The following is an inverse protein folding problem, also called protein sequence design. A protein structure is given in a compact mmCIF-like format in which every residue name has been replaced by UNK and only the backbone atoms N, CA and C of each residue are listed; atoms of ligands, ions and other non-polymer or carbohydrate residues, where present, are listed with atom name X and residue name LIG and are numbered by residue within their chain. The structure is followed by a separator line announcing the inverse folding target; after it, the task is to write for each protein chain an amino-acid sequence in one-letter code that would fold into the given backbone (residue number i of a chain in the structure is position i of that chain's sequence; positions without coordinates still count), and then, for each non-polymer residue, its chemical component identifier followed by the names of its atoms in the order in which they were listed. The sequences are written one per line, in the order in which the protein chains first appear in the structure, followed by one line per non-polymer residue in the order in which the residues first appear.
data_IF_223137725646
#
_entry.id   IF_223137725646
#
_cell.length_a   1.000
_cell.length_b   1.000
_cell.length_c   1.000
_cell.angle_alpha   90.00
_cell.angle_beta   90.00
_cell.angle_gamma   90.00
#
_symmetry.space_group_name_H-M   'P 1'
#
loop_
_entity.id
_entity.type
_entity.pdbx_description
1 polymer ?
#
# COMPACT_ATOMS: atom_id res chain seq x y z
N UNK A 1 21.38 -7.91 -0.95
CA UNK A 1 20.49 -7.52 -1.45
C UNK A 1 19.60 -6.67 -0.19
N UNK A 2 19.39 -5.74 0.22
CA UNK A 2 18.44 -5.24 1.00
C UNK A 2 17.38 -6.41 1.49
N UNK A 3 16.86 -6.31 2.94
CA UNK A 3 16.01 -7.53 2.90
C UNK A 3 14.37 -6.91 2.32
N UNK A 4 14.09 -5.52 2.29
CA UNK A 4 13.42 -4.88 1.75
C UNK A 4 13.02 -5.07 0.57
N UNK A 5 14.50 -4.84 -0.62
CA UNK A 5 14.14 -5.47 -1.93
C UNK A 5 13.73 -7.04 -2.43
N UNK A 6 14.29 -7.87 -1.65
CA UNK A 6 14.42 -8.98 -1.35
C UNK A 6 12.31 -9.89 -1.25
N UNK A 7 11.86 -8.72 -0.43
CA UNK A 7 10.40 -9.01 -0.01
C UNK A 7 9.44 -8.27 -1.06
N UNK A 8 9.93 -7.48 -1.95
CA UNK A 8 9.23 -6.61 -2.60
C UNK A 8 9.51 -7.14 -4.31
N UNK A 9 10.56 -8.27 -4.69
CA UNK A 9 11.61 -8.32 -6.42
C UNK A 9 11.29 -10.42 -5.59
N UNK A 10 10.30 -10.23 -4.95
CA UNK A 10 10.13 -12.16 -4.76
C UNK A 10 9.52 -12.53 -5.70
N UNK A 11 9.44 -13.79 -6.16
CA UNK A 11 9.13 -14.61 -6.83
C UNK A 11 7.61 -14.19 -7.26
N UNK A 12 6.63 -13.32 -6.64
CA UNK A 12 5.34 -12.57 -6.53
C UNK A 12 5.37 -11.37 -6.54
N UNK A 13 5.93 -10.58 -7.60
CA UNK A 13 6.28 -9.05 -7.95
C UNK A 13 4.82 -8.33 -7.72
N UNK A 14 4.81 -7.51 -6.70
CA UNK A 14 3.36 -6.64 -7.40
C UNK A 14 3.39 -6.12 -8.22
N UNK A 15 2.58 -5.80 -8.96
CA UNK A 15 2.28 -5.76 -11.19
C UNK A 15 3.18 -6.17 -11.58
N UNK A 16 4.18 -7.17 -11.14
CA UNK A 16 5.07 -7.47 -11.91
C UNK A 16 6.45 -6.82 -12.40
N UNK A 17 6.69 -5.51 -11.64
CA UNK A 17 7.88 -4.61 -11.94
C UNK A 17 8.93 -5.14 -10.69
N UNK A 18 9.87 -4.42 -10.94
CA UNK A 18 10.74 -4.47 -9.95
C UNK A 18 10.79 -2.93 -9.12
N UNK A 19 11.01 -2.98 -7.41
CA UNK A 19 11.34 -1.91 -6.77
C UNK A 19 12.33 -0.73 -7.71
N UNK A 20 13.43 -1.13 -8.43
CA UNK A 20 13.96 -0.23 -9.49
C UNK A 20 12.85 0.40 -10.65
N UNK A 21 12.10 -0.42 -11.02
CA UNK A 21 11.78 0.12 -11.99
C UNK A 21 10.41 0.90 -12.31
N UNK A 22 10.12 1.02 -10.55
CA UNK A 22 8.82 2.31 -10.08
C UNK A 22 9.64 3.56 -10.23
N UNK A 23 8.75 4.86 -10.77
CA UNK A 23 9.08 6.12 -10.51
C UNK A 23 8.76 6.31 -9.20
N UNK A 24 9.11 7.73 -8.87
CA UNK A 24 8.32 7.82 -7.27
C UNK A 24 7.28 8.73 -7.58
N UNK A 25 6.74 8.98 -9.19
CA UNK A 25 5.26 8.94 -9.07
C UNK A 25 4.63 8.13 -8.97
N UNK A 26 4.71 6.76 -9.04
CA UNK A 26 4.01 5.77 -9.39
C UNK A 26 4.09 5.07 -7.73
N UNK A 27 5.33 4.82 -7.19
CA UNK A 27 5.42 4.64 -5.69
C UNK A 27 4.51 5.92 -4.87
N UNK A 28 4.45 6.65 -5.13
CA UNK A 28 3.37 8.10 -4.27
C UNK A 28 1.91 7.87 -4.74
N UNK A 29 1.39 7.55 -5.95
CA UNK A 29 0.21 6.59 -6.64
C UNK A 29 0.05 5.39 -5.69
N UNK A 30 0.56 4.68 -5.51
CA UNK A 30 0.45 3.11 -4.93
C UNK A 30 0.34 3.55 -3.77
N UNK A 31 1.01 4.29 -2.73
CA UNK A 31 0.96 4.70 -1.44
C UNK A 31 -0.07 5.09 -1.16
N UNK A 32 -0.60 6.19 -1.68
CA UNK A 32 -2.32 7.03 -1.37
C UNK A 32 -3.00 5.40 -2.14
N UNK A 33 -2.91 5.00 -2.88
CA UNK A 33 -4.26 3.73 -3.19
C UNK A 33 -4.23 2.45 -2.20
N UNK A 34 -2.99 1.99 -1.55
CA UNK A 34 -3.02 1.27 -0.57
C UNK A 34 -3.45 1.84 0.80
N UNK A 35 -3.14 3.14 1.22
CA UNK A 35 -3.80 3.44 2.60
C UNK A 35 -5.49 3.67 2.53
N UNK A 36 -5.93 4.19 1.28
CA UNK A 36 -7.41 4.54 1.19
C UNK A 36 -7.66 2.63 1.13
N UNK A 37 -7.36 2.53 0.27
CA UNK A 37 -7.85 0.96 0.12
C UNK A 37 -8.00 -0.01 2.06
N UNK A 38 -6.87 0.45 2.32
CA UNK A 38 -7.08 0.00 3.92
C UNK A 38 -7.66 0.16 4.50
N UNK A 39 -7.90 1.49 4.77
CA UNK A 39 -9.03 2.09 5.49
C UNK A 39 -10.52 1.69 5.33
N UNK A 40 -10.77 1.22 4.59
CA UNK A 40 -11.84 1.19 3.56
C UNK A 40 -12.12 -0.57 4.09
N UNK A 41 -11.23 -0.94 3.94
CA UNK A 41 -11.02 -2.69 4.18
C UNK A 41 -12.10 -3.32 5.74
N UNK A 42 -12.72 -4.34 5.39
CA UNK A 42 -14.10 -4.57 6.44
C UNK A 42 -13.08 -5.48 7.52
N UNK A 43 -11.87 -5.78 7.22
CA UNK A 43 -11.18 -6.58 8.51
C UNK A 43 -9.93 -5.90 9.18
N UNK A 44 -10.28 -4.53 8.74
CA UNK A 44 -9.47 -3.56 9.35
C UNK A 44 -9.90 -3.25 10.76
N UNK A 45 -8.78 -3.68 11.45
CA UNK A 45 -9.86 -3.26 13.05
C UNK A 45 -10.04 -2.08 13.93
N UNK A 46 -9.26 -0.80 12.98
CA UNK A 46 -9.17 0.22 13.05
C UNK A 46 -10.01 1.38 11.93
N UNK A 47 -10.89 0.51 11.33
CA UNK A 47 -11.73 1.29 10.07
C UNK A 47 -12.95 1.83 10.76
N UNK A 48 -13.57 1.93 11.31
CA UNK A 48 -14.52 2.85 12.46
C UNK A 48 -14.02 4.09 12.89
N UNK A 49 -12.96 3.91 14.03
CA UNK A 49 -12.07 5.28 14.72
C UNK A 49 -11.32 5.46 13.59
N UNK A 50 -11.03 5.08 12.07
CA UNK A 50 -10.43 6.01 11.32
C UNK A 50 -11.44 6.71 10.38
N UNK A 51 -12.19 6.25 9.97
CA UNK A 51 -13.28 7.04 9.41
C UNK A 51 -14.13 8.16 9.77
N UNK A 52 -14.30 7.76 11.44
CA UNK A 52 -14.79 8.84 12.23
C UNK A 52 -14.20 9.64 12.22
N UNK A 53 -12.71 9.99 12.39
CA UNK A 53 -11.94 10.73 12.78
C UNK A 53 -11.44 11.47 11.33
N UNK A 54 -11.50 11.47 10.18
CA UNK A 54 -11.85 11.98 8.94
C UNK A 54 -13.14 12.39 8.61
N UNK A 55 -14.23 12.05 9.45
CA UNK A 55 -15.82 12.49 8.96
C UNK A 55 -16.29 11.60 8.12
N UNK A 56 -16.02 10.41 8.22
CA UNK A 56 -16.30 9.65 6.70
C UNK A 56 -17.04 8.82 7.35
N UNK A 57 -17.67 8.55 8.61
CA UNK A 57 -18.42 7.82 9.01
C UNK A 57 -20.09 8.18 9.37
#
# INVERSE_FOLDING_TARGET
MMKAIEIWDGEDKYDGKSMPDYTNEELAAFRKKYICDWILDEDNVRRLDTLQHFGLL
#
